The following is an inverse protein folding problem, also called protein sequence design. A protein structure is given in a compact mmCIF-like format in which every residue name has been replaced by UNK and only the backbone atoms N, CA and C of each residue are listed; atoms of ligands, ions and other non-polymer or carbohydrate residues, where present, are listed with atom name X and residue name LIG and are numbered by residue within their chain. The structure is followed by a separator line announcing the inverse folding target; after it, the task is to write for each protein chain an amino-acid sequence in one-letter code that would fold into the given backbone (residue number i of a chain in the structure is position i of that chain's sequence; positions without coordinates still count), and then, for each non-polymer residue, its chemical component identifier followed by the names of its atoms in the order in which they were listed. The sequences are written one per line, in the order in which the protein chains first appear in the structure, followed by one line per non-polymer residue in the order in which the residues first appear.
data_IF_789121673545
#
_entry.id   IF_789121673545
#
_cell.length_a   1.000
_cell.length_b   1.000
_cell.length_c   1.000
_cell.angle_alpha   90.00
_cell.angle_beta   90.00
_cell.angle_gamma   90.00
#
_symmetry.space_group_name_H-M   'P 1'
#
loop_
_entity.id
_entity.type
_entity.pdbx_description
1 polymer ?
#
# COMPACT_ATOMS: atom_id res chain seq x y z
N UNK A 1 4.27 -7.91 3.41
CA UNK A 1 3.68 -9.13 3.43
C UNK A 1 3.99 -9.79 1.91
N UNK A 2 3.11 -9.36 1.08
CA UNK A 2 2.09 -9.86 -0.24
C UNK A 2 3.45 -10.10 -1.59
N UNK A 3 4.14 -8.78 -1.82
CA UNK A 3 4.98 -8.93 -2.77
C UNK A 3 5.95 -10.11 -2.26
N UNK A 4 6.71 -9.85 -1.21
CA UNK A 4 7.60 -10.89 -1.02
C UNK A 4 7.49 -12.30 -0.49
N UNK A 5 6.38 -12.72 -0.15
CA UNK A 5 5.73 -14.12 -0.01
C UNK A 5 5.20 -14.80 -1.69
N UNK A 6 4.59 -13.52 -2.58
CA UNK A 6 4.71 -14.48 -3.90
C UNK A 6 5.71 -14.59 -4.83
N UNK A 7 6.84 -13.33 -4.37
CA UNK A 7 8.02 -13.53 -5.30
C UNK A 7 9.19 -14.87 -4.79
N UNK A 8 8.90 -15.22 -3.45
CA UNK A 8 9.71 -16.28 -3.16
C UNK A 8 8.76 -17.78 -3.35
N UNK A 9 7.54 -17.78 -3.09
CA UNK A 9 6.82 -19.06 -3.96
C UNK A 9 6.86 -19.38 -5.15
N UNK A 10 6.81 -18.56 -5.70
CA UNK A 10 6.94 -18.48 -7.86
C UNK A 10 8.40 -19.01 -7.67
N UNK A 11 9.18 -18.23 -7.20
CA UNK A 11 10.92 -18.35 -7.36
C UNK A 11 10.91 -19.85 -7.36
N UNK A 12 10.45 -20.26 -6.04
CA UNK A 12 10.68 -21.74 -5.40
C UNK A 12 9.66 -22.91 -5.75
N UNK A 13 9.12 -22.58 -6.85
CA UNK A 13 8.45 -23.39 -7.68
C UNK A 13 6.92 -23.91 -6.39
N UNK A 14 6.88 -23.21 -5.85
CA UNK A 14 5.51 -23.49 -4.96
C UNK A 14 4.43 -22.77 -5.32
N UNK A 15 3.12 -23.12 -4.78
CA UNK A 15 1.30 -22.51 -4.65
C UNK A 15 1.80 -21.51 -4.05
N UNK A 16 1.17 -20.17 -4.59
CA UNK A 16 0.68 -19.31 -4.06
C UNK A 16 -0.81 -19.07 -3.43
N UNK A 17 -1.36 -18.89 -2.62
CA UNK A 17 -2.85 -18.62 -1.97
C UNK A 17 -2.96 -17.37 -2.45
N UNK A 18 -4.30 -17.54 -3.35
CA UNK A 18 -5.14 -16.27 -3.76
C UNK A 18 -6.24 -16.72 -2.46
N UNK A 19 -6.42 -15.54 -1.72
CA UNK A 19 -7.85 -15.29 -0.57
C UNK A 19 -8.96 -14.65 -1.67
N UNK A 20 -10.23 -14.84 -1.22
CA UNK A 20 -11.15 -14.24 -1.94
C UNK A 20 -11.57 -14.42 -3.48
N UNK A 21 -10.90 -15.37 -3.84
CA UNK A 21 -11.10 -15.69 -5.19
C UNK A 21 -10.74 -15.28 -6.54
N UNK A 22 -9.83 -13.90 -5.69
CA UNK A 22 -8.47 -13.20 -6.75
C UNK A 22 -9.13 -11.93 -6.77
N UNK A 23 -10.57 -11.88 -6.12
CA UNK A 23 -11.25 -10.68 -6.38
C UNK A 23 -11.22 -9.89 -4.71
N UNK A 24 -9.70 -9.14 -4.72
CA UNK A 24 -9.32 -8.77 -3.31
C UNK A 24 -9.09 -7.29 -4.28
N UNK A 25 -8.85 -5.90 -3.53
CA UNK A 25 -8.60 -4.42 -4.00
C UNK A 25 -7.66 -3.91 -2.27
N UNK A 26 -6.74 -3.80 -3.08
CA UNK A 26 -5.12 -3.28 -2.11
C UNK A 26 -4.67 -1.96 -2.28
N UNK A 27 -4.53 -1.51 -1.55
CA UNK A 27 -4.29 0.20 -1.64
C UNK A 27 -2.46 -0.18 -1.27
N UNK A 28 -1.73 -0.76 -2.62
CA UNK A 28 -0.50 -0.70 -2.11
C UNK A 28 0.34 0.47 -2.25
N UNK A 29 1.28 0.91 -1.63
CA UNK A 29 2.07 2.11 -1.47
C UNK A 29 3.30 1.86 -1.21
N UNK A 30 4.55 2.35 -2.33
CA UNK A 30 6.08 1.74 -2.69
C UNK A 30 6.51 2.38 -1.52
N UNK A 31 7.68 2.08 -1.13
CA UNK A 31 8.24 2.08 0.17
C UNK A 31 8.88 3.84 0.50
N UNK A 32 9.35 4.13 -1.02
CA UNK A 32 9.75 5.52 -1.24
C UNK A 32 8.53 6.52 -0.92
N UNK A 33 7.77 6.30 -1.53
CA UNK A 33 6.59 7.43 -1.27
C UNK A 33 6.04 7.36 -0.20
N UNK A 34 6.01 5.96 0.86
CA UNK A 34 5.80 6.36 1.98
C UNK A 34 7.19 7.46 2.77
N UNK A 35 8.01 6.78 3.00
CA UNK A 35 9.33 7.76 3.25
C UNK A 35 9.27 8.87 2.99
N UNK A 36 8.99 9.84 1.44
CA UNK A 36 8.56 10.50 1.08
C UNK A 36 7.64 11.37 1.88
N UNK A 37 6.22 10.64 2.18
CA UNK A 37 5.47 11.64 3.12
C UNK A 37 5.83 11.82 4.46
N UNK A 38 6.36 10.30 5.17
CA UNK A 38 7.09 10.89 6.55
C UNK A 38 8.19 12.18 6.69
N UNK A 39 8.86 12.27 5.71
CA UNK A 39 9.88 13.30 5.79
C UNK A 39 9.09 14.65 5.70
N UNK A 40 8.13 14.86 4.82
CA UNK A 40 7.29 15.92 4.72
C UNK A 40 6.74 16.24 5.74
N UNK A 41 5.88 15.07 5.97
CA UNK A 41 4.94 15.86 7.23
C UNK A 41 5.80 16.11 8.78
N UNK A 42 6.93 15.37 8.78
CA UNK A 42 7.77 15.89 10.17
C UNK A 42 7.54 17.24 9.85
N UNK A 43 8.20 18.24 9.03
CA UNK A 43 8.08 19.66 8.98
C UNK A 43 6.42 20.44 9.33
N UNK A 44 5.51 19.36 9.08
CA UNK A 44 4.17 20.49 9.00
C UNK A 44 3.47 20.35 10.80
N UNK A 45 3.90 21.32 11.34
CA UNK A 45 3.62 20.75 12.88
C UNK A 45 2.20 21.37 12.91
N UNK A 46 1.24 20.52 13.94
CA UNK A 46 0.11 21.09 13.88
C UNK A 46 -0.15 22.43 14.73
N UNK A 47 -0.95 22.89 14.47
CA UNK A 47 -1.49 24.61 15.36
C UNK A 47 -2.68 24.25 16.21
N UNK A 48 -2.39 25.20 17.24
CA UNK A 48 -3.76 25.32 18.31
C UNK A 48 -4.90 25.88 17.57
N UNK A 49 -6.10 25.18 17.54
CA UNK A 49 -7.39 25.61 17.09
C UNK A 49 -8.34 26.07 17.89
N UNK A 50 -8.52 27.35 18.57
CA UNK A 50 -9.44 27.92 19.78
C UNK A 50 -10.87 27.82 19.01
N UNK A 51 -10.88 28.22 17.80
CA UNK A 51 -12.47 27.88 16.89
C UNK A 51 -12.90 26.23 16.71
N UNK A 52 -12.08 25.11 17.01
CA UNK A 52 -12.47 23.75 16.82
C UNK A 52 -13.69 23.24 17.67
N UNK A 53 -14.44 23.02 17.91
CA UNK A 53 -15.36 22.22 18.49
C UNK A 53 -15.74 20.54 18.16
N UNK A 54 -16.24 19.62 19.04
CA UNK A 54 -16.46 17.98 18.52
C UNK A 54 -17.84 18.11 17.93
N UNK A 55 -18.38 19.28 17.68
CA UNK A 55 -20.04 19.37 16.87
C UNK A 55 -19.45 19.36 15.26
N UNK A 56 -18.04 20.71 15.45
CA UNK A 56 -18.23 20.91 14.07
C UNK A 56 -16.89 19.80 13.15
N UNK A 57 -15.66 19.50 14.35
CA UNK A 57 -14.43 19.16 13.92
C UNK A 57 -14.88 17.21 13.16
N UNK A 58 -13.60 16.40 13.24
CA UNK A 58 -13.28 15.30 13.14
C UNK A 58 -12.28 14.42 14.07
N UNK A 59 -12.33 13.54 14.10
CA UNK A 59 -11.84 12.70 15.24
C UNK A 59 -10.18 12.52 14.63
N UNK A 60 -9.71 13.34 13.38
CA UNK A 60 -8.16 13.45 12.96
C UNK A 60 -7.80 15.03 13.16
N UNK A 61 -8.80 15.55 13.85
CA UNK A 61 -8.44 16.92 14.54
C UNK A 61 -8.87 17.65 15.55
N UNK A 62 -8.13 18.85 16.41
CA UNK A 62 -8.29 18.87 18.02
C UNK A 62 -7.99 20.91 17.82
N UNK A 63 -9.03 20.88 18.94
CA UNK A 63 -8.39 22.16 19.51
C UNK A 63 -7.18 22.48 19.58
N UNK A 64 -6.43 20.92 20.21
CA UNK A 64 -4.95 20.94 20.92
C UNK A 64 -4.21 21.04 19.50
N UNK A 65 -2.95 21.02 19.45
CA UNK A 65 -2.02 21.14 18.09
C UNK A 65 -1.79 19.53 18.20
N UNK A 66 -2.91 18.90 16.96
CA UNK A 66 -3.14 17.58 16.85
C UNK A 66 -3.67 17.13 15.58
N UNK A 67 -3.17 16.13 14.58
CA UNK A 67 -3.75 16.04 13.58
C UNK A 67 -3.52 14.30 13.50
N UNK A 68 -4.19 13.38 12.46
CA UNK A 68 -4.18 12.39 12.14
C UNK A 68 -4.32 12.26 10.79
N UNK A 69 -3.50 11.58 9.75
CA UNK A 69 -3.20 11.44 8.48
C UNK A 69 -3.41 10.23 7.92
N UNK A 70 -4.47 9.61 7.04
CA UNK A 70 -3.76 8.85 6.42
C UNK A 70 -2.59 9.04 5.29
N UNK A 71 -1.45 7.75 5.50
CA UNK A 71 -0.87 7.32 4.06
C UNK A 71 -1.09 6.56 3.30
N UNK A 72 -0.85 6.17 2.28
CA UNK A 72 -1.23 5.51 1.39
C UNK A 72 -0.84 5.91 0.10
N UNK A 73 -1.26 4.81 -1.62
CA UNK A 73 -1.08 5.23 -2.77
C UNK A 73 -2.43 6.36 -3.17
N UNK A 74 -3.85 5.73 -2.17
CA UNK A 74 -5.01 6.34 -2.63
C UNK A 74 -5.48 6.14 -4.14
N UNK A 75 -5.12 5.17 -4.76
CA UNK A 75 -5.48 4.26 -5.73
C UNK A 75 -5.62 2.64 -5.68
N UNK A 76 -6.81 1.81 -5.18
CA UNK A 76 -6.28 0.63 -5.05
C UNK A 76 -6.04 -0.18 -6.15
N UNK A 77 -5.42 -1.37 -6.58
CA UNK A 77 -5.01 -2.24 -6.99
C UNK A 77 -6.15 -3.88 -7.09
N UNK A 78 -6.43 -4.35 -8.26
CA UNK A 78 -6.72 -5.69 -7.67
C UNK A 78 -5.71 -6.52 -7.95
N UNK A 79 -6.06 -7.54 -6.65
CA UNK A 79 -4.81 -8.36 -6.35
C UNK A 79 -4.28 -9.49 -7.29
N UNK A 80 -5.20 -9.53 -8.24
CA UNK A 80 -4.60 -10.30 -9.29
C UNK A 80 -3.51 -9.71 -10.52
N UNK A 81 -4.11 -8.04 -10.42
CA UNK A 81 -3.31 -7.62 -11.42
C UNK A 81 -1.77 -7.17 -10.93
N UNK A 82 -1.96 -7.19 -9.30
CA UNK A 82 -0.10 -7.38 -8.32
C UNK A 82 0.12 -8.23 -8.78
N UNK A 83 -0.43 -9.73 -9.00
CA UNK A 83 0.03 -11.01 -8.97
C UNK A 83 0.88 -11.12 -10.36
N UNK A 84 0.03 -10.40 -11.11
CA UNK A 84 0.44 -10.54 -12.47
C UNK A 84 1.57 -9.32 -13.09
N UNK A 85 1.68 -8.60 -12.11
CA UNK A 85 2.74 -7.88 -12.62
C UNK A 85 3.97 -8.52 -11.72
N UNK A 86 4.07 -9.49 -10.82
CA UNK A 86 4.75 -10.56 -10.84
C UNK A 86 5.69 -11.34 -11.28
N UNK A 87 4.62 -11.98 -12.01
CA UNK A 87 4.79 -12.90 -13.14
C UNK A 87 5.75 -12.65 -14.28
N UNK A 88 5.32 -11.17 -14.33
CA UNK A 88 5.69 -10.89 -15.89
C UNK A 88 7.34 -10.45 -15.94
N UNK A 89 7.40 -9.72 -14.34
CA UNK A 89 8.61 -9.45 -14.07
C UNK A 89 9.60 -10.95 -14.07
N UNK A 90 8.82 -12.11 -13.10
CA UNK A 90 9.97 -13.20 -13.09
C UNK A 90 9.97 -13.96 -14.29
N UNK A 91 8.99 -13.18 -15.34
CA UNK A 91 8.80 -14.32 -16.65
C UNK A 91 8.17 -16.07 -15.79
N UNK A 92 7.55 -16.21 -14.70
CA UNK A 92 7.08 -17.23 -14.40
C UNK A 92 5.79 -17.33 -14.29
N UNK A 93 5.19 -17.80 -14.58
CA UNK A 93 3.07 -18.20 -14.25
C UNK A 93 2.89 -19.04 -12.84
N UNK A 94 2.65 -17.93 -11.60
CA UNK A 94 2.22 -18.49 -10.47
C UNK A 94 1.47 -19.80 -10.74
N UNK A 95 1.65 -20.82 -9.84
CA UNK A 95 0.96 -21.99 -9.22
C UNK A 95 -0.01 -21.16 -8.46
N UNK A 96 -1.45 -21.60 -8.66
CA UNK A 96 -2.44 -20.45 -8.03
C UNK A 96 -3.85 -21.27 -7.17
N UNK A 97 -3.69 -20.94 -5.61
CA UNK A 97 -4.51 -21.84 -4.90
C UNK A 97 -5.17 -21.31 -5.01
N UNK A 98 -6.95 -20.93 -5.08
CA UNK A 98 -7.84 -20.05 -5.03
C UNK A 98 -8.72 -20.24 -3.76
N UNK A 99 -8.92 -19.55 -2.53
CA UNK A 99 -9.39 -19.66 -1.38
C UNK A 99 -10.89 -19.08 -1.29
N UNK A 100 -11.70 -19.20 -0.37
CA UNK A 100 -12.55 -18.68 0.22
C UNK A 100 -12.34 -17.42 0.99
N UNK A 101 -12.93 -16.27 0.71
CA UNK A 101 -13.02 -15.51 1.97
C UNK A 101 -12.55 -15.81 3.20
N UNK A 102 -11.44 -15.10 4.22
CA UNK A 102 -11.13 -15.38 5.43
C UNK A 102 -11.74 -14.74 6.21
N UNK A 103 -12.15 -14.75 6.91
CA UNK A 103 -13.05 -13.94 8.75
C UNK A 103 -11.90 -13.29 8.85
N UNK A 104 -12.80 -11.90 8.42
CA UNK A 104 -11.31 -10.44 9.19
C UNK A 104 -10.81 -9.82 7.95
N UNK A 105 -10.93 -10.98 6.65
CA UNK A 105 -10.37 -10.05 5.51
C UNK A 105 -11.13 -8.83 5.09
N UNK A 106 -10.72 -7.80 4.51
CA UNK A 106 -11.63 -6.81 3.98
C UNK A 106 -11.02 -6.76 2.61
N UNK A 107 -12.68 -7.00 1.82
CA UNK A 107 -12.85 -6.72 0.15
C UNK A 107 -11.78 -5.88 -0.57
N UNK A 108 -11.79 -5.24 0.12
CA UNK A 108 -11.21 -3.52 -0.57
C UNK A 108 -10.41 -2.44 0.34
N UNK A 109 -9.69 -2.62 0.41
CA UNK A 109 -8.49 -1.17 1.59
C UNK A 109 -8.48 -0.12 0.47
N UNK A 110 -8.72 1.43 0.79
CA UNK A 110 -8.55 2.23 0.15
C UNK A 110 -8.33 3.43 1.53
N UNK A 111 -6.85 4.05 1.11
CA UNK A 111 -6.66 5.05 1.91
C UNK A 111 -6.96 6.65 1.36
N UNK A 112 -8.11 7.36 1.38
CA UNK A 112 -8.24 8.70 1.48
C UNK A 112 -6.96 9.57 2.29
N UNK A 113 -6.43 10.14 0.96
CA UNK A 113 -5.19 10.88 1.06
C UNK A 113 -5.30 12.25 1.18
N UNK A 114 -6.23 12.69 0.76
CA UNK A 114 -6.44 14.24 0.15
C UNK A 114 -5.48 15.04 1.16
N UNK A 115 -5.99 14.98 2.90
CA UNK A 115 -5.51 15.78 4.11
C UNK A 115 -3.86 15.99 4.25
N UNK A 116 -3.06 14.37 3.90
CA UNK A 116 -2.04 14.27 3.62
C UNK A 116 -1.57 15.29 2.75
N UNK A 117 -2.01 14.84 1.37
CA UNK A 117 -1.40 15.70 -0.10
C UNK A 117 -1.54 17.12 0.27
N UNK A 118 -2.77 17.80 0.65
CA UNK A 118 -2.93 19.24 1.04
C UNK A 118 -1.78 19.35 1.96
N UNK A 119 -1.64 18.86 2.88
CA UNK A 119 -0.41 19.22 4.02
C UNK A 119 0.83 19.25 3.26
N UNK A 120 1.08 18.45 2.64
CA UNK A 120 2.62 18.34 2.02
C UNK A 120 3.17 18.62 1.14
N UNK A 121 2.16 18.47 0.07
CA UNK A 121 2.12 18.90 -1.70
C UNK A 121 3.09 17.82 -2.45
N UNK A 122 2.91 16.35 -1.57
CA UNK A 122 3.19 15.48 -1.79
C UNK A 122 2.03 14.65 -2.85
N UNK A 123 2.34 13.90 -3.96
CA UNK A 123 1.32 12.32 -4.23
C UNK A 123 2.65 11.53 -4.41
N UNK A 124 1.93 10.01 -3.91
CA UNK A 124 2.73 9.30 -4.41
C UNK A 124 3.08 9.17 -5.98
N UNK A 125 4.45 8.72 -6.50
CA UNK A 125 4.67 8.34 -8.00
C UNK A 125 5.02 7.50 -8.32
N UNK A 126 4.87 6.29 -7.70
CA UNK A 126 5.40 4.84 -8.35
C UNK A 126 4.78 4.19 -8.73
N UNK A 127 4.04 3.81 -9.74
CA UNK A 127 3.22 3.07 -10.06
C UNK A 127 3.46 1.64 -9.72
N UNK A 128 2.39 0.49 -9.11
CA UNK A 128 2.48 -0.77 -9.10
C UNK A 128 3.32 -1.67 -10.12
N UNK A 129 3.68 -1.61 -11.37
CA UNK A 129 4.15 -1.94 -12.46
C UNK A 129 5.85 -1.48 -12.04
N UNK A 130 6.23 -0.52 -11.28
CA UNK A 130 7.64 0.07 -11.17
C UNK A 130 8.04 -0.67 -9.75
N UNK A 131 7.07 0.23 -9.00
CA UNK A 131 7.63 -0.54 -7.52
C UNK A 131 8.02 -2.23 -7.69
N UNK A 132 7.06 -3.02 -8.08
CA UNK A 132 7.01 -4.57 -7.95
C UNK A 132 8.41 -4.92 -9.02
N UNK A 133 8.49 -4.07 -10.15
CA UNK A 133 10.12 -4.32 -10.93
C UNK A 133 10.99 -4.03 -9.97
N UNK A 134 11.44 -2.73 -9.36
CA UNK A 134 12.47 -2.62 -8.28
C UNK A 134 12.41 -3.93 -7.34
N UNK A 135 11.40 -4.11 -6.48
CA UNK A 135 11.26 -4.92 -5.62
C UNK A 135 11.60 -6.61 -5.91
N UNK A 136 11.30 -7.33 -7.26
CA UNK A 136 11.88 -8.28 -7.68
C UNK A 136 13.17 -7.85 -8.31
N UNK A 137 13.78 -6.91 -8.52
CA UNK A 137 15.47 -6.78 -9.00
C UNK A 137 16.19 -6.76 -7.41
N UNK A 138 15.56 -6.17 -6.51
CA UNK A 138 16.72 -6.47 -5.17
C UNK A 138 16.39 -7.39 -4.74
N UNK A 139 14.84 -8.09 -4.76
CA UNK A 139 15.09 -9.61 -4.28
C UNK A 139 15.58 -10.54 -4.58
N UNK A 140 15.67 -10.89 -5.98
CA UNK A 140 17.11 -11.81 -6.88
C UNK A 140 18.51 -10.99 -6.52
N UNK A 141 18.53 -10.04 -6.27
CA UNK A 141 20.11 -9.26 -5.95
C UNK A 141 20.24 -9.71 -4.72
N UNK A 142 19.61 -9.86 -3.93
CA UNK A 142 19.91 -9.73 -2.22
C UNK A 142 19.61 -11.21 -1.90
N UNK A 143 18.66 -12.29 -2.60
CA UNK A 143 18.98 -13.74 -2.20
C UNK A 143 19.58 -14.24 -2.91
N UNK A 144 19.91 -13.95 -4.16
CA UNK A 144 21.14 -14.55 -5.81
C UNK A 144 19.93 -15.90 -5.80
N UNK A 145 18.97 -15.20 -6.75
CA UNK A 145 17.72 -15.94 -7.41
C UNK A 145 17.36 -15.73 -8.79
#
# INVERSE_FOLDING_TARGET
MAPFIFTKKILDGDTIDINNNGDMWRDFTHVDDIVEGVVRIADVLPVRNEAWTVEAGTPASSSAPYAVYNIGHGSPINLMDFVKAIEDKLGIEAKKNFRDMQPGDVYQTYADTADLFAATGYKPQVTVKQGVAEFVAWYRDFYNK
#
